data_IF_783321433693
#
_entry.id   IF_783321433693
#
_cell.length_a   1.000
_cell.length_b   1.000
_cell.length_c   1.000
_cell.angle_alpha   90.00
_cell.angle_beta   90.00
_cell.angle_gamma   90.00
#
_symmetry.space_group_name_H-M   'P 1'
#
loop_
_entity.id
_entity.type
_entity.pdbx_description
1 polymer ?
#
# COMPACT_ATOMS: atom_id res chain seq x y z
N UNK A 1 37.55 -31.51 42.33
CA UNK A 1 36.29 -31.38 43.07
C UNK A 1 34.81 -32.02 42.43
N UNK A 2 34.63 -33.12 43.60
CA UNK A 2 33.97 -34.29 42.71
C UNK A 2 32.67 -33.62 43.09
N UNK A 3 31.95 -33.25 42.43
CA UNK A 3 30.39 -33.32 42.27
C UNK A 3 29.29 -34.63 41.99
N UNK A 4 28.96 -34.28 43.44
CA UNK A 4 28.34 -35.33 43.46
C UNK A 4 26.44 -35.79 43.30
N UNK A 5 26.28 -35.74 41.83
CA UNK A 5 25.22 -35.54 41.61
C UNK A 5 23.75 -36.53 42.56
N UNK A 6 22.94 -36.25 43.59
CA UNK A 6 22.75 -37.01 44.18
C UNK A 6 20.83 -37.36 44.43
N UNK A 7 20.88 -37.26 42.75
CA UNK A 7 19.39 -37.02 42.60
C UNK A 7 19.17 -37.56 40.39
N UNK A 8 19.48 -38.65 40.19
CA UNK A 8 19.40 -38.94 38.76
C UNK A 8 18.10 -38.94 38.25
N UNK A 9 16.83 -38.75 39.44
CA UNK A 9 15.56 -38.68 38.62
C UNK A 9 15.57 -37.31 38.20
N UNK A 10 16.00 -36.61 39.26
CA UNK A 10 15.41 -35.45 38.87
C UNK A 10 16.20 -35.04 37.27
N UNK A 11 17.38 -34.90 37.07
CA UNK A 11 17.96 -34.91 35.68
C UNK A 11 17.62 -35.81 34.38
N UNK A 12 16.79 -36.95 34.89
CA UNK A 12 16.60 -37.58 33.89
C UNK A 12 14.72 -37.31 33.12
N UNK A 13 14.36 -36.47 34.73
CA UNK A 13 12.98 -35.89 34.63
C UNK A 13 13.50 -34.40 33.79
N UNK A 14 14.23 -33.83 34.35
CA UNK A 14 14.38 -32.33 33.29
C UNK A 14 15.15 -33.19 31.88
N UNK A 15 15.37 -34.41 31.61
CA UNK A 15 15.76 -34.62 30.38
C UNK A 15 14.77 -34.77 29.19
N UNK A 16 13.47 -35.49 30.11
CA UNK A 16 12.18 -35.72 29.37
C UNK A 16 11.38 -34.49 28.89
N UNK A 17 11.56 -33.11 29.92
CA UNK A 17 11.06 -32.12 29.45
C UNK A 17 11.33 -31.74 28.50
N UNK A 18 13.03 -31.90 27.88
CA UNK A 18 13.61 -31.46 26.57
C UNK A 18 13.18 -32.03 25.46
N UNK A 19 12.01 -33.02 26.08
CA UNK A 19 11.94 -34.03 24.12
C UNK A 19 10.71 -33.96 24.11
N UNK A 20 9.86 -32.30 24.03
CA UNK A 20 8.59 -31.93 23.23
C UNK A 20 9.26 -31.69 21.81
N UNK A 21 9.02 -32.84 20.89
CA UNK A 21 9.17 -32.54 19.48
C UNK A 21 7.74 -31.84 19.28
N UNK A 22 7.54 -30.60 19.12
CA UNK A 22 6.11 -29.68 18.50
C UNK A 22 6.36 -30.51 17.04
N UNK A 23 5.33 -31.30 16.78
CA UNK A 23 5.35 -31.42 14.67
C UNK A 23 4.77 -30.06 14.63
N UNK A 24 5.41 -29.33 13.16
CA UNK A 24 4.86 -28.64 12.49
C UNK A 24 3.78 -28.90 11.44
N UNK A 25 2.41 -28.33 11.96
CA UNK A 25 1.28 -28.56 10.94
C UNK A 25 1.46 -28.07 9.28
N UNK A 26 2.07 -29.00 8.38
CA UNK A 26 1.85 -28.01 7.19
C UNK A 26 0.84 -27.47 6.56
N UNK A 27 0.55 -26.17 6.54
CA UNK A 27 -0.84 -25.42 6.18
C UNK A 27 -0.82 -26.21 4.53
N UNK A 28 -1.86 -26.82 4.33
CA UNK A 28 -1.68 -27.62 3.12
C UNK A 28 -3.68 -27.71 2.69
N UNK A 29 -3.93 -27.00 1.62
CA UNK A 29 -5.22 -26.62 0.70
C UNK A 29 -6.04 -27.69 1.02
N UNK A 30 -6.75 -28.15 1.71
CA UNK A 30 -7.53 -29.17 1.72
C UNK A 30 -8.74 -29.68 0.67
N UNK A 31 -9.54 -28.22 0.36
CA UNK A 31 -10.11 -28.63 -1.05
C UNK A 31 -9.85 -27.09 -1.34
N UNK A 32 -9.51 -27.31 -3.13
CA UNK A 32 -9.61 -25.98 -3.89
C UNK A 32 -10.93 -26.06 -4.62
N UNK A 33 -11.86 -24.46 -5.20
CA UNK A 33 -12.79 -24.16 -5.72
C UNK A 33 -12.02 -23.03 -6.25
N UNK A 34 -12.12 -22.93 -7.78
CA UNK A 34 -11.56 -22.18 -8.66
C UNK A 34 -12.52 -21.34 -8.95
N UNK A 35 -12.70 -20.07 -8.21
CA UNK A 35 -14.06 -19.07 -8.14
C UNK A 35 -13.65 -17.73 -9.03
N UNK A 36 -14.37 -17.61 -9.48
CA UNK A 36 -14.16 -15.95 -10.15
C UNK A 36 -14.44 -15.29 -9.05
N UNK A 37 -13.29 -13.99 -8.74
CA UNK A 37 -13.60 -12.39 -7.58
C UNK A 37 -14.14 -11.40 -8.45
N UNK A 38 -14.87 -10.95 -8.52
CA UNK A 38 -15.77 -9.73 -9.07
C UNK A 38 -15.42 -8.23 -8.32
N UNK A 39 -14.39 -7.18 -8.58
CA UNK A 39 -15.19 -6.09 -8.05
C UNK A 39 -15.44 -4.91 -8.91
N UNK A 40 -16.51 -4.27 -8.99
CA UNK A 40 -17.34 -3.86 -10.24
C UNK A 40 -17.98 -2.45 -8.85
N UNK A 41 -17.60 -1.86 -9.29
CA UNK A 41 -18.15 -0.50 -9.04
C UNK A 41 -18.53 1.05 -9.92
N UNK A 42 -19.98 0.59 -10.77
CA UNK A 42 -20.38 1.57 -11.76
C UNK A 42 -20.33 3.25 -10.62
N UNK A 43 -20.43 4.25 -11.13
CA UNK A 43 -20.48 5.51 -10.53
C UNK A 43 -21.11 6.72 -11.35
N UNK A 44 -21.73 7.49 -10.93
CA UNK A 44 -21.99 8.81 -11.48
C UNK A 44 -21.00 9.93 -11.78
N UNK A 45 -19.68 9.17 -11.77
CA UNK A 45 -18.36 10.59 -11.65
C UNK A 45 -17.98 10.20 -13.32
N UNK A 46 -18.52 10.97 -14.11
CA UNK A 46 -18.01 11.18 -15.85
C UNK A 46 -16.71 10.83 -16.03
N UNK A 47 -16.29 10.04 -16.43
CA UNK A 47 -14.96 9.31 -16.69
C UNK A 47 -14.95 8.03 -16.98
N UNK A 48 -13.52 7.17 -17.39
CA UNK A 48 -13.40 5.93 -17.51
C UNK A 48 -13.70 5.03 -16.30
N UNK A 49 -14.95 4.04 -17.03
CA UNK A 49 -15.22 3.06 -14.84
C UNK A 49 -13.90 1.64 -15.04
N UNK A 50 -13.90 1.42 -14.12
CA UNK A 50 -12.89 0.00 -14.04
C UNK A 50 -13.71 -1.05 -13.20
N UNK A 51 -13.46 -2.37 -13.95
CA UNK A 51 -13.91 -3.43 -13.04
C UNK A 51 -12.70 -4.47 -12.88
N UNK A 52 -12.62 -5.30 -11.82
CA UNK A 52 -11.35 -5.79 -11.59
C UNK A 52 -11.36 -7.03 -11.35
N UNK A 53 -10.75 -8.27 -11.96
CA UNK A 53 -11.44 -9.62 -11.78
C UNK A 53 -10.20 -10.39 -11.23
N UNK A 54 -10.35 -11.36 -10.51
CA UNK A 54 -8.85 -12.20 -9.96
C UNK A 54 -9.81 -13.53 -9.91
N UNK A 55 -9.26 -14.62 -9.61
CA UNK A 55 -9.48 -16.06 -9.25
C UNK A 55 -8.85 -16.20 -7.87
N UNK A 56 -9.64 -16.93 -7.16
CA UNK A 56 -8.68 -17.67 -6.03
C UNK A 56 -7.34 -18.60 -6.42
N UNK A 57 -6.83 -19.10 -5.31
CA UNK A 57 -5.31 -19.52 -5.47
C UNK A 57 -5.03 -20.51 -4.39
N UNK A 58 -4.23 -21.29 -4.67
CA UNK A 58 -4.04 -21.88 -3.34
C UNK A 58 -3.12 -21.53 -2.78
N UNK A 59 -3.50 -21.77 -1.25
CA UNK A 59 -2.12 -21.32 -0.36
C UNK A 59 -0.98 -21.60 -0.39
N UNK A 60 -0.42 -22.83 -0.74
CA UNK A 60 0.90 -22.88 -1.79
C UNK A 60 1.30 -21.67 -2.72
N UNK A 61 0.70 -21.88 -3.73
CA UNK A 61 0.49 -20.86 -4.86
C UNK A 61 1.14 -19.34 -4.08
N UNK A 62 2.16 -19.12 -5.32
CA UNK A 62 2.67 -18.10 -5.14
C UNK A 62 2.13 -16.29 -5.70
N UNK A 63 0.63 -16.47 -6.20
CA UNK A 63 0.75 -16.01 -7.31
C UNK A 63 -1.11 -15.47 -7.50
N UNK A 64 -1.71 -14.23 -7.53
CA UNK A 64 -2.83 -13.97 -7.75
C UNK A 64 -2.85 -14.08 -9.54
N UNK A 65 -3.99 -14.90 -10.38
CA UNK A 65 -3.47 -14.86 -11.60
C UNK A 65 -5.43 -13.72 -11.85
N UNK A 66 -5.16 -12.67 -12.35
CA UNK A 66 -5.52 -12.06 -12.97
C UNK A 66 -6.32 -12.78 -14.56
N UNK A 67 -7.79 -12.70 -14.70
CA UNK A 67 -8.27 -13.25 -15.55
C UNK A 67 -8.43 -12.71 -16.40
N UNK A 68 -7.72 -12.58 -17.74
CA UNK A 68 -7.43 -12.01 -19.24
C UNK A 68 -8.30 -12.84 -19.68
N UNK A 69 -8.42 -11.55 -21.09
CA UNK A 69 -9.30 -12.33 -22.16
C UNK A 69 -10.68 -12.67 -21.99
N UNK A 70 -11.04 -12.02 -20.66
CA UNK A 70 -12.59 -11.78 -20.60
C UNK A 70 -13.33 -10.82 -21.55
N UNK A 71 -14.89 -11.37 -21.98
CA UNK A 71 -15.44 -10.28 -22.61
C UNK A 71 -16.71 -9.51 -21.54
N UNK A 72 -17.00 -8.69 -21.36
CA UNK A 72 -16.93 -7.36 -20.40
C UNK A 72 -17.82 -6.94 -20.83
N UNK A 73 -19.29 -6.30 -20.72
CA UNK A 73 -20.22 -5.10 -20.65
C UNK A 73 -20.64 -4.53 -19.47
N UNK A 74 -21.35 -3.73 -19.24
CA UNK A 74 -22.74 -3.37 -18.60
C UNK A 74 -23.60 -2.81 -19.33
N UNK A 75 -24.33 -3.21 -19.34
CA UNK A 75 -25.98 -3.04 -20.21
C UNK A 75 -26.96 -2.29 -19.55
N UNK A 76 -27.46 -1.08 -20.01
CA UNK A 76 -28.60 -0.01 -18.83
C UNK A 76 -29.79 -0.73 -20.23
N UNK A 77 -31.04 -0.11 -19.21
CA UNK A 77 -32.61 -0.35 -19.56
C UNK A 77 -33.03 -0.38 -20.99
N UNK A 78 -31.98 0.87 -21.91
CA UNK A 78 -32.17 0.88 -22.95
C UNK A 78 -31.62 0.15 -24.15
N UNK A 79 -30.83 -0.69 -23.53
CA UNK A 79 -29.90 -1.68 -24.04
C UNK A 79 -28.70 -1.44 -24.62
N UNK A 80 -28.46 -0.18 -24.13
CA UNK A 80 -26.92 0.36 -24.47
C UNK A 80 -26.02 -0.40 -23.64
N UNK A 81 -25.11 -0.87 -24.53
CA UNK A 81 -23.44 -1.88 -23.87
C UNK A 81 -22.33 -1.17 -24.11
N UNK A 82 -22.08 -0.84 -22.81
CA UNK A 82 -20.83 -0.24 -22.13
C UNK A 82 -19.63 -1.31 -22.24
N UNK A 83 -18.78 -1.31 -23.23
CA UNK A 83 -17.54 -2.35 -23.24
C UNK A 83 -16.24 -2.15 -22.95
N UNK A 84 -15.92 -2.87 -21.81
CA UNK A 84 -14.76 -2.79 -20.91
C UNK A 84 -13.48 -3.68 -21.87
N UNK A 85 -12.23 -3.19 -21.54
CA UNK A 85 -11.13 -3.75 -22.22
C UNK A 85 -9.95 -3.85 -20.94
N UNK A 86 -9.00 -4.84 -21.25
CA UNK A 86 -8.05 -4.89 -19.93
C UNK A 86 -6.80 -3.94 -20.62
N UNK A 87 -6.68 -3.39 -19.36
CA UNK A 87 -4.90 -2.15 -19.40
C UNK A 87 -3.74 -3.21 -18.64
N UNK A 88 -2.42 -2.65 -19.52
CA UNK A 88 -1.25 -3.45 -19.19
C UNK A 88 -1.23 -3.75 -17.44
N UNK A 89 -2.19 -4.00 -16.67
CA UNK A 89 -2.15 -4.07 -15.04
C UNK A 89 -3.44 -5.03 -14.50
N UNK A 90 -4.03 -5.63 -15.87
CA UNK A 90 -5.28 -6.44 -16.06
C UNK A 90 -6.63 -5.53 -15.71
N UNK A 91 -6.50 -4.51 -15.55
CA UNK A 91 -7.71 -3.82 -14.72
C UNK A 91 -8.93 -3.49 -15.97
N UNK A 92 -9.66 -3.98 -16.00
CA UNK A 92 -10.87 -3.87 -17.26
C UNK A 92 -11.19 -2.35 -17.05
N UNK A 93 -11.12 -1.34 -17.99
CA UNK A 93 -11.51 -0.25 -18.00
C UNK A 93 -12.22 0.39 -19.18
N UNK A 94 -13.57 0.76 -19.23
CA UNK A 94 -14.64 1.14 -20.14
C UNK A 94 -13.91 1.65 -21.81
N UNK A 95 -14.30 1.43 -22.62
CA UNK A 95 -13.63 2.00 -23.91
C UNK A 95 -14.19 3.28 -24.33
N UNK A 96 -15.19 3.64 -23.40
CA UNK A 96 -15.74 5.17 -23.92
C UNK A 96 -15.54 6.12 -22.47
N UNK A 97 -15.57 7.15 -22.07
CA UNK A 97 -16.58 7.74 -20.65
C UNK A 97 -17.91 7.72 -20.57
N UNK A 98 -18.45 7.20 -19.03
CA UNK A 98 -19.78 7.55 -19.37
C UNK A 98 -19.98 7.35 -17.74
N UNK A 99 -21.26 7.79 -17.61
CA UNK A 99 -21.58 7.45 -15.92
C UNK A 99 -22.72 7.07 -15.62
N UNK A 100 -23.21 6.69 -14.74
CA UNK A 100 -24.39 6.33 -14.06
C UNK A 100 -25.52 6.94 -14.03
N UNK A 101 -26.54 6.59 -14.27
CA UNK A 101 -27.91 8.12 -14.43
C UNK A 101 -28.90 7.77 -13.43
N UNK A 102 -29.35 8.57 -12.81
CA UNK A 102 -30.43 8.17 -11.82
C UNK A 102 -31.79 7.57 -12.90
N UNK A 103 -32.52 6.64 -11.68
CA UNK A 103 -33.33 6.29 -12.71
C UNK A 103 -33.18 4.90 -13.17
N UNK A 104 -32.08 5.14 -13.92
CA UNK A 104 -31.57 3.75 -15.04
C UNK A 104 -31.22 2.59 -14.20
N UNK A 105 -31.33 1.32 -14.34
CA UNK A 105 -30.69 0.01 -14.00
C UNK A 105 -29.46 -0.55 -14.81
N UNK A 106 -28.64 -0.81 -14.58
CA UNK A 106 -28.05 -1.21 -15.14
C UNK A 106 -27.33 -2.62 -14.82
N UNK A 107 -27.12 -3.81 -15.66
CA UNK A 107 -26.59 -5.26 -15.38
C UNK A 107 -24.93 -5.71 -16.09
N UNK A 108 -24.26 -5.86 -15.17
CA UNK A 108 -22.70 -6.48 -15.69
C UNK A 108 -23.18 -7.79 -16.09
N UNK A 109 -22.19 -7.90 -17.47
CA UNK A 109 -22.38 -9.27 -17.97
C UNK A 109 -20.51 -10.01 -18.31
N UNK A 110 -20.53 -10.92 -18.08
CA UNK A 110 -19.02 -11.18 -18.22
C UNK A 110 -18.92 -12.72 -19.09
N UNK A 111 -18.06 -12.74 -19.80
CA UNK A 111 -18.06 -13.79 -20.20
C UNK A 111 -16.76 -14.31 -20.66
N UNK A 112 -15.70 -15.46 -19.63
CA UNK A 112 -14.43 -15.48 -19.45
C UNK A 112 -13.94 -16.03 -20.90
N UNK A 113 -12.46 -16.34 -20.93
CA UNK A 113 -11.97 -16.53 -21.82
C UNK A 113 -12.06 -18.48 -22.27
N UNK A 114 -12.40 -19.10 -21.43
CA UNK A 114 -12.59 -20.69 -20.90
C UNK A 114 -14.53 -20.48 -21.62
N UNK A 115 -15.32 -19.60 -22.16
CA UNK A 115 -16.66 -19.37 -22.15
C UNK A 115 -17.41 -19.49 -20.95
N UNK A 116 -17.04 -19.60 -20.02
CA UNK A 116 -18.42 -19.64 -18.81
C UNK A 116 -18.79 -18.03 -18.72
N UNK A 117 -20.17 -18.47 -18.50
CA UNK A 117 -21.10 -17.04 -18.32
C UNK A 117 -21.58 -16.39 -16.97
N UNK A 118 -21.27 -15.35 -16.95
CA UNK A 118 -21.93 -14.51 -15.38
C UNK A 118 -22.44 -13.33 -15.55
N UNK A 119 -23.93 -12.92 -14.67
CA UNK A 119 -24.20 -11.72 -14.96
C UNK A 119 -24.88 -11.48 -13.62
N UNK A 120 -24.85 -10.14 -13.48
CA UNK A 120 -25.11 -9.86 -12.20
C UNK A 120 -26.94 -9.29 -12.25
N UNK A 121 -27.80 -9.67 -10.45
CA UNK A 121 -28.92 -8.51 -10.93
C UNK A 121 -28.72 -7.47 -11.35
N UNK A 122 -30.01 -6.66 -11.60
CA UNK A 122 -29.80 -5.60 -11.77
C UNK A 122 -29.63 -4.38 -10.64
N UNK A 123 -29.18 -3.56 -11.08
CA UNK A 123 -28.67 -2.63 -10.07
C UNK A 123 -28.60 -1.01 -10.21
N UNK A 124 -29.19 -0.08 -9.24
CA UNK A 124 -29.44 1.00 -9.70
C UNK A 124 -28.93 2.16 -9.00
N UNK A 125 -28.64 3.34 -9.49
CA UNK A 125 -27.72 3.95 -8.82
C UNK A 125 -28.64 4.89 -7.56
N UNK A 126 -27.94 4.87 -6.16
CA UNK A 126 -28.02 5.10 -5.28
C UNK A 126 -28.18 6.60 -4.91
N UNK A 127 -29.21 7.03 -3.92
CA UNK A 127 -29.17 8.01 -3.41
C UNK A 127 -27.91 9.34 -3.41
N UNK A 128 -27.64 10.64 -4.01
CA UNK A 128 -26.51 11.01 -3.51
C UNK A 128 -26.22 11.89 -2.14
N UNK A 129 -25.45 11.73 -1.94
CA UNK A 129 -24.61 12.46 -0.64
C UNK A 129 -23.60 13.40 -0.90
N UNK A 130 -23.16 14.01 0.08
CA UNK A 130 -22.10 15.12 -0.24
C UNK A 130 -21.24 14.81 1.65
N UNK A 131 -19.64 14.61 0.87
CA UNK A 131 -18.46 15.36 2.14
C UNK A 131 -18.98 16.63 2.98
N UNK A 132 -19.82 17.01 3.83
CA UNK A 132 -19.47 18.53 4.14
C UNK A 132 -18.42 18.84 4.69
N UNK A 133 -17.55 17.97 5.14
CA UNK A 133 -15.96 18.06 5.66
C UNK A 133 -15.37 17.25 5.74
N UNK A 134 -14.12 17.37 5.58
CA UNK A 134 -12.75 16.73 5.74
C UNK A 134 -12.09 17.15 6.06
N UNK A 135 -11.31 16.60 7.13
CA UNK A 135 -10.60 17.50 8.36
C UNK A 135 -9.48 16.47 9.04
N UNK A 136 -8.47 17.23 9.32
CA UNK A 136 -7.35 16.72 10.25
C UNK A 136 -7.59 17.28 11.70
N UNK A 137 -7.45 16.06 12.64
CA UNK A 137 -7.16 16.26 14.15
C UNK A 137 -5.96 15.81 14.77
N UNK A 138 -5.46 16.15 15.90
CA UNK A 138 -4.81 15.21 16.71
C UNK A 138 -5.65 14.39 17.73
N UNK A 139 -5.91 13.07 17.67
CA UNK A 139 -6.39 12.15 19.05
C UNK A 139 -6.37 12.73 19.88
N UNK A 140 -8.05 13.02 20.78
CA UNK A 140 -7.67 13.38 22.41
C UNK A 140 -7.50 12.21 23.01
N UNK A 141 -7.42 11.26 22.92
CA UNK A 141 -6.87 9.74 23.49
C UNK A 141 -5.41 9.15 23.19
N UNK A 142 -5.30 9.57 22.08
CA UNK A 142 -4.09 8.82 21.74
C UNK A 142 -2.75 9.73 20.95
N UNK A 143 -1.68 9.63 21.03
CA UNK A 143 -0.72 10.21 20.22
C UNK A 143 -0.92 9.99 18.96
N UNK A 144 -1.54 9.95 18.07
CA UNK A 144 -2.10 10.06 16.75
C UNK A 144 -2.91 10.91 16.08
N UNK A 145 -2.46 11.44 14.42
CA UNK A 145 -3.41 12.01 13.79
C UNK A 145 -4.63 11.26 13.23
N UNK A 146 -5.33 11.97 13.24
CA UNK A 146 -7.09 11.14 12.31
C UNK A 146 -7.56 12.40 11.86
N UNK A 147 -7.51 11.81 9.95
CA UNK A 147 -8.27 12.18 9.11
C UNK A 147 -10.21 11.68 9.22
N UNK A 148 -10.76 12.57 9.57
CA UNK A 148 -12.36 12.23 9.69
C UNK A 148 -13.07 12.43 8.59
N UNK A 149 -14.00 12.61 8.45
CA UNK A 149 -15.45 12.55 7.44
C UNK A 149 -16.68 12.84 8.40
N UNK A 150 -17.37 14.21 7.95
CA UNK A 150 -18.91 14.80 8.34
C UNK A 150 -19.52 14.69 7.40
N UNK A 151 -20.60 14.39 7.75
CA UNK A 151 -21.58 14.16 5.88
C UNK A 151 -23.02 14.39 6.57
N UNK A 152 -23.92 15.64 6.47
CA UNK A 152 -25.45 15.70 6.72
C UNK A 152 -26.11 15.14 5.72
N UNK A 153 -26.84 14.06 5.86
CA UNK A 153 -28.02 13.29 4.50
C UNK A 153 -29.04 13.28 5.50
N UNK A 154 -29.95 14.25 6.11
CA UNK A 154 -31.19 14.58 6.77
C UNK A 154 -32.19 15.07 5.29
N UNK A 155 -31.45 15.16 4.64
CA UNK A 155 -32.20 15.61 2.92
C UNK A 155 -32.01 14.97 2.19
N UNK A 156 -31.47 13.37 2.15
CA UNK A 156 -31.17 12.21 1.35
C UNK A 156 -31.28 10.92 1.90
N UNK A 157 -31.68 10.13 1.47
CA UNK A 157 -32.27 9.11 1.59
C UNK A 157 -31.04 8.12 1.67
N UNK A 158 -29.82 8.46 1.56
CA UNK A 158 -28.75 7.87 1.56
C UNK A 158 -28.26 7.47 3.20
N UNK A 159 -27.89 6.41 3.25
CA UNK A 159 -28.22 5.35 4.90
C UNK A 159 -26.62 4.47 4.75
N UNK A 160 -26.05 4.24 4.08
CA UNK A 160 -25.08 3.87 3.64
C UNK A 160 -23.87 3.73 3.12
N UNK A 161 -22.76 3.74 3.87
CA UNK A 161 -21.38 4.90 3.13
C UNK A 161 -20.50 4.02 3.35
N UNK A 162 -19.79 3.77 1.95
CA UNK A 162 -18.24 3.15 2.00
C UNK A 162 -17.49 4.52 1.63
N UNK A 163 -15.85 4.29 2.12
CA UNK A 163 -14.68 5.21 1.99
C UNK A 163 -13.95 4.30 1.30
N UNK A 164 -13.26 5.49 0.35
CA UNK A 164 -11.98 4.79 -0.22
C UNK A 164 -10.94 5.83 0.11
N UNK A 165 -9.99 6.04 0.29
CA UNK A 165 -8.30 6.94 0.48
C UNK A 165 -7.70 6.55 -0.74
N UNK A 166 -6.78 7.54 -1.25
CA UNK A 166 -5.66 7.94 -1.81
C UNK A 166 -4.37 8.83 -1.15
N UNK A 167 -3.51 8.34 -0.61
CA UNK A 167 -3.04 9.35 0.18
C UNK A 167 -1.01 9.49 -0.28
N UNK A 168 -1.11 10.42 -0.67
CA UNK A 168 0.40 10.78 -0.95
C UNK A 168 1.25 11.68 -0.19
N UNK A 169 2.11 11.62 0.01
CA UNK A 169 3.32 12.20 0.30
C UNK A 169 4.62 12.56 0.05
N UNK A 170 5.19 13.80 0.25
CA UNK A 170 6.43 14.25 -0.25
C UNK A 170 7.37 13.67 0.13
N UNK A 171 8.54 13.23 0.00
CA UNK A 171 10.14 13.06 0.42
C UNK A 171 11.35 13.56 -0.11
N UNK A 172 11.95 14.29 0.91
CA UNK A 172 12.95 15.53 0.61
C UNK A 172 14.31 14.27 1.30
N UNK A 173 15.10 13.55 0.72
CA UNK A 173 16.19 13.17 1.06
C UNK A 173 17.15 14.04 1.76
N UNK A 174 17.91 13.44 3.01
CA UNK A 174 18.47 14.68 4.09
C UNK A 174 19.73 14.68 3.45
N UNK A 175 20.49 14.16 2.34
CA UNK A 175 21.62 14.18 1.77
C UNK A 175 21.77 13.78 0.11
N UNK A 176 21.16 14.89 -0.27
CA UNK A 176 21.52 15.15 -2.18
C UNK A 176 22.25 16.11 -2.52
N UNK A 177 23.02 15.73 -2.94
CA UNK A 177 24.49 16.20 -4.37
C UNK A 177 23.70 15.92 -5.76
N UNK A 178 23.76 17.61 -6.22
CA UNK A 178 23.68 17.85 -7.17
C UNK A 178 24.44 17.08 -8.83
N UNK A 179 25.63 16.31 -7.81
CA UNK A 179 26.75 15.21 -8.77
C UNK A 179 26.89 14.10 -8.32
N UNK A 180 27.08 13.24 -9.35
CA UNK A 180 27.74 12.03 -9.34
C UNK A 180 29.69 11.95 -8.71
N UNK A 181 29.68 11.65 -8.09
CA UNK A 181 31.02 10.84 -8.35
C UNK A 181 31.44 9.69 -9.42
N UNK A 182 32.07 9.81 -9.95
CA UNK A 182 32.69 8.77 -10.89
C UNK A 182 34.32 9.01 -10.68
N UNK A 183 35.01 7.44 -10.92
CA UNK A 183 35.94 7.07 -10.95
C UNK A 183 36.50 7.20 -11.87
N UNK A 184 38.02 8.05 -12.14
CA UNK A 184 38.44 8.07 -14.00
C UNK A 184 40.02 7.82 -13.20
N UNK A 185 40.83 7.40 -14.63
CA UNK A 185 42.44 7.33 -14.46
C UNK A 185 42.93 6.25 -12.90
N UNK A 186 42.07 5.08 -13.15
CA UNK A 186 42.49 3.95 -12.41
C UNK A 186 43.80 2.98 -12.48
N UNK A 187 44.68 2.80 -11.78
CA UNK A 187 46.14 2.75 -11.97
C UNK A 187 45.83 1.97 -10.49
N UNK A 188 46.93 0.29 -10.64
CA UNK A 188 47.07 -0.31 -10.04
C UNK A 188 45.74 -1.34 -9.67
N UNK A 189 46.10 -2.57 -9.31
CA UNK A 189 45.65 -3.68 -9.24
C UNK A 189 44.19 -2.91 -8.23
N UNK A 190 42.86 -3.35 -8.27
CA UNK A 190 41.91 -3.14 -7.49
C UNK A 190 41.56 -1.52 -7.07
N UNK A 191 42.16 -0.84 -8.13
CA UNK A 191 42.24 0.42 -7.71
C UNK A 191 42.89 1.30 -6.59
N UNK A 192 43.97 0.84 -6.58
CA UNK A 192 45.02 1.70 -5.54
C UNK A 192 45.24 2.91 -5.69
N UNK A 193 45.28 3.70 -6.74
CA UNK A 193 44.96 5.19 -7.48
C UNK A 193 44.23 5.23 -8.34
N UNK A 194 43.50 6.10 -8.22
CA UNK A 194 42.36 6.58 -9.17
C UNK A 194 41.80 8.15 -8.72
N UNK A 195 41.43 8.84 -9.90
CA UNK A 195 40.97 9.92 -9.63
C UNK A 195 39.44 9.96 -9.39
N UNK A 196 38.57 11.42 -8.79
CA UNK A 196 37.21 11.13 -8.74
C UNK A 196 36.85 12.43 -9.67
N UNK A 197 35.67 12.46 -10.35
CA UNK A 197 35.12 13.41 -10.87
C UNK A 197 34.16 13.39 -10.63
N UNK A 198 33.72 15.05 -10.54
CA UNK A 198 32.07 15.54 -10.17
C UNK A 198 31.66 15.23 -11.76
N UNK A 199 30.47 14.48 -11.84
CA UNK A 199 29.71 14.89 -13.02
C UNK A 199 27.81 15.29 -12.54
N UNK A 200 27.83 16.29 -13.07
CA UNK A 200 26.58 16.74 -12.56
C UNK A 200 25.28 16.00 -12.96
N UNK A 201 24.36 15.36 -12.22
CA UNK A 201 23.29 14.90 -12.55
C UNK A 201 22.21 15.20 -13.63
N UNK A 202 21.56 14.38 -14.45
CA UNK A 202 20.63 14.98 -14.99
C UNK A 202 18.87 15.01 -14.23
N UNK A 203 19.00 13.85 -13.24
CA UNK A 203 17.37 13.58 -12.72
C UNK A 203 17.85 14.33 -11.39
N UNK A 204 16.20 14.91 -10.99
CA UNK A 204 16.03 15.28 -9.33
C UNK A 204 15.49 14.14 -9.04
N UNK A 205 17.04 13.38 -7.83
CA UNK A 205 16.84 12.75 -7.01
C UNK A 205 16.78 12.91 -5.95
N UNK A 206 16.18 14.37 -5.42
CA UNK A 206 15.71 15.08 -4.06
C UNK A 206 14.76 15.15 -3.95
N UNK A 207 13.89 15.48 -4.21
CA UNK A 207 12.16 14.99 -4.27
C UNK A 207 11.31 14.19 -5.00
N UNK A 208 10.53 13.41 -3.96
CA UNK A 208 9.85 12.15 -4.41
C UNK A 208 8.66 12.65 -4.20
N UNK A 209 7.70 11.39 -4.43
CA UNK A 209 5.87 11.02 -4.56
C UNK A 209 5.83 9.81 -4.21
N UNK A 210 4.91 9.80 -3.16
CA UNK A 210 4.82 7.94 -3.06
C UNK A 210 3.38 8.19 -2.57
N UNK A 211 2.34 7.30 -3.52
CA UNK A 211 0.73 7.28 -3.74
C UNK A 211 0.39 6.07 -3.02
N UNK A 212 -0.48 5.81 -2.47
CA UNK A 212 -0.82 4.58 -1.99
C UNK A 212 -2.42 4.61 -1.74
N UNK A 213 -3.26 3.43 -1.61
CA UNK A 213 -4.58 3.38 -1.84
C UNK A 213 -4.93 2.88 -0.24
N UNK A 214 -5.93 3.03 -0.23
CA UNK A 214 -7.03 2.46 1.36
C UNK A 214 -7.03 0.90 0.89
N UNK A 215 -6.70 0.09 1.90
CA UNK A 215 -6.45 -1.76 1.68
C UNK A 215 -7.87 -2.09 2.65
N UNK A 216 -8.18 -1.25 3.72
CA UNK A 216 -9.20 -1.72 4.40
C UNK A 216 -10.68 -1.51 3.99
N UNK A 217 -11.80 -1.89 4.29
CA UNK A 217 -12.85 -1.67 4.02
C UNK A 217 -13.44 -0.95 5.38
N UNK A 218 -13.53 0.14 4.88
CA UNK A 218 -14.14 1.54 5.59
C UNK A 218 -15.85 1.80 5.39
N UNK A 219 -16.77 1.34 6.43
CA UNK A 219 -18.12 1.65 5.96
C UNK A 219 -18.71 1.61 7.70
N UNK A 220 -19.75 2.68 7.36
CA UNK A 220 -20.64 2.81 8.47
C UNK A 220 -21.98 3.27 7.76
N UNK A 221 -22.97 3.46 8.51
CA UNK A 221 -24.38 3.71 8.25
C UNK A 221 -25.24 4.03 9.19
N UNK A 222 -25.97 4.92 9.00
CA UNK A 222 -27.04 5.96 9.82
C UNK A 222 -28.50 5.53 9.76
N UNK A 223 -28.74 4.13 9.07
CA UNK A 223 -30.38 3.51 9.61
C UNK A 223 -30.51 3.22 10.73
N UNK A 224 -29.79 3.07 12.11
CA UNK A 224 -30.10 3.13 13.34
C UNK A 224 -29.83 4.32 14.42
N UNK A 225 -29.53 5.83 13.42
CA UNK A 225 -29.22 6.47 14.17
C UNK A 225 -30.69 7.61 13.99
N UNK A 226 -31.27 8.60 15.13
CA UNK A 226 -32.27 9.41 14.99
C UNK A 226 -32.35 9.90 13.68
N UNK A 227 -30.88 10.74 13.33
CA UNK A 227 -30.68 12.04 12.55
C UNK A 227 -29.43 10.74 11.15
N UNK A 228 -30.24 11.27 10.22
CA UNK A 228 -29.08 10.89 9.16
C UNK A 228 -27.96 11.51 9.03
N UNK A 229 -26.99 11.53 10.00
CA UNK A 229 -25.35 12.16 10.26
C UNK A 229 -24.37 11.38 10.10
N UNK A 230 -23.40 11.22 9.76
CA UNK A 230 -22.15 11.12 9.83
C UNK A 230 -21.27 11.84 10.57
N UNK A 231 -20.69 11.95 11.43
CA UNK A 231 -19.63 12.54 12.16
C UNK A 231 -18.87 11.75 12.51
N UNK A 232 -17.31 12.31 12.60
CA UNK A 232 -16.56 11.91 13.06
C UNK A 232 -15.76 10.66 12.48
N UNK A 233 -16.28 10.02 11.34
CA UNK A 233 -15.69 8.85 11.24
C UNK A 233 -14.84 8.56 10.44
N UNK A 234 -13.67 7.79 11.22
CA UNK A 234 -12.06 7.76 10.99
C UNK A 234 -11.98 7.13 9.90
N UNK A 235 -11.12 7.87 8.77
CA UNK A 235 -10.88 7.67 7.71
C UNK A 235 -9.48 7.09 7.59
N UNK A 236 -8.39 7.95 8.32
CA UNK A 236 -6.87 7.14 8.52
C UNK A 236 -6.65 7.88 9.31
N UNK A 237 -5.60 7.18 10.37
CA UNK A 237 -4.84 7.14 11.67
C UNK A 237 -3.47 6.80 11.38
N UNK A 238 -2.82 8.22 11.67
CA UNK A 238 -1.44 7.81 10.97
C UNK A 238 -0.44 8.01 12.76
N UNK A 239 0.48 7.71 13.55
CA UNK A 239 1.15 7.78 14.44
C UNK A 239 1.82 9.41 14.10
N UNK A 240 1.79 10.24 15.16
CA UNK A 240 2.12 12.09 15.04
C UNK A 240 3.53 11.56 14.67
N UNK A 241 4.51 10.63 15.21
CA UNK A 241 6.13 10.83 14.66
C UNK A 241 6.42 9.98 13.77
N UNK A 242 4.99 9.92 12.48
CA UNK A 242 5.64 9.16 11.37
C UNK A 242 6.25 10.02 10.34
N UNK A 243 7.10 9.65 9.94
CA UNK A 243 7.39 10.28 8.53
C UNK A 243 7.02 10.60 7.43
N UNK A 244 6.34 10.18 7.16
CA UNK A 244 4.57 11.01 6.10
C UNK A 244 4.44 12.11 6.52
N UNK A 245 4.33 12.67 7.86
CA UNK A 245 3.77 14.03 7.93
C UNK A 245 4.92 14.70 8.05
N UNK A 246 5.92 14.77 7.59
CA UNK A 246 7.57 15.21 7.80
C UNK A 246 7.48 16.35 6.86
N UNK A 247 7.20 16.00 5.40
CA UNK A 247 6.92 16.98 4.70
C UNK A 247 5.17 17.26 4.04
N UNK A 248 5.19 17.84 3.20
CA UNK A 248 3.62 18.28 2.70
C UNK A 248 3.10 16.52 2.35
N UNK A 249 1.52 16.18 3.02
CA UNK A 249 0.92 15.02 2.60
C UNK A 249 -0.31 15.53 2.19
N UNK A 250 -0.46 14.50 1.59
CA UNK A 250 -2.08 14.57 0.54
C UNK A 250 -3.16 13.37 0.91
N UNK A 251 -4.30 13.75 0.88
CA UNK A 251 -5.35 12.58 1.20
C UNK A 251 -6.33 13.12 0.29
N UNK A 252 -6.79 12.27 -0.59
CA UNK A 252 -8.29 12.27 -1.49
C UNK A 252 -9.02 11.31 -1.15
N UNK A 253 -10.33 11.30 -0.34
CA UNK A 253 -11.21 10.69 0.08
C UNK A 253 -12.57 10.45 -0.79
N UNK A 254 -12.90 9.37 -1.48
CA UNK A 254 -14.00 8.80 -2.10
C UNK A 254 -14.92 8.59 -1.03
N UNK A 255 -16.06 9.20 -0.76
CA UNK A 255 -17.09 8.67 0.10
C UNK A 255 -18.69 8.04 -1.39
N UNK A 256 -19.16 6.78 -1.39
CA UNK A 256 -19.98 5.93 -1.78
C UNK A 256 -21.36 5.67 -0.89
N UNK A 257 -22.18 5.72 -1.46
CA UNK A 257 -23.52 5.73 -0.83
C UNK A 257 -23.49 4.61 -1.76
N UNK A 258 -24.04 3.29 -0.49
CA UNK A 258 -23.97 2.14 -0.84
C UNK A 258 -25.79 1.41 -0.74
N UNK A 259 -25.94 0.77 -1.52
CA UNK A 259 -27.39 0.05 -1.42
C UNK A 259 -27.27 -0.65 0.03
N UNK A 260 -28.13 -1.66 0.67
CA UNK A 260 -28.75 -2.05 1.91
C UNK A 260 -27.84 -3.17 1.62
N UNK A 261 -27.89 -3.99 0.62
CA UNK A 261 -27.55 -5.60 -0.09
C UNK A 261 -25.69 -5.17 0.00
N UNK A 262 -25.08 -3.68 -1.30
CA UNK A 262 -23.61 -3.74 -1.02
C UNK A 262 -23.12 -3.51 0.09
N UNK A 263 -23.83 -2.72 1.24
CA UNK A 263 -23.36 -2.91 2.74
C UNK A 263 -23.21 -4.24 3.16
N UNK A 264 -24.27 -4.81 3.14
CA UNK A 264 -24.15 -6.04 3.81
C UNK A 264 -23.16 -7.08 3.46
N UNK A 265 -22.67 -7.12 2.21
CA UNK A 265 -21.64 -7.91 1.28
C UNK A 265 -20.56 -7.27 1.74
N UNK A 266 -20.45 -6.26 1.61
CA UNK A 266 -19.13 -5.86 2.39
C UNK A 266 -18.45 -6.00 3.85
N UNK A 267 -19.99 -5.96 4.74
CA UNK A 267 -19.59 -6.62 5.57
C UNK A 267 -19.36 -7.75 5.74
N UNK A 268 -19.80 -8.46 5.59
CA UNK A 268 -19.74 -9.79 5.21
C UNK A 268 -18.37 -10.40 5.37
N UNK A 269 -18.05 -9.79 4.30
CA UNK A 269 -16.27 -9.79 3.65
C UNK A 269 -15.61 -9.28 4.88
N UNK A 270 -15.77 -8.13 5.00
CA UNK A 270 -15.02 -7.94 6.41
C UNK A 270 -14.57 -8.37 7.49
N UNK A 271 -15.73 -8.90 8.02
CA UNK A 271 -15.90 -9.96 9.03
C UNK A 271 -15.42 -11.41 8.77
N UNK A 272 -15.33 -11.46 7.64
CA UNK A 272 -14.76 -12.73 7.18
C UNK A 272 -12.90 -12.79 7.33
N UNK A 273 -12.42 -11.30 6.61
CA UNK A 273 -11.04 -10.58 6.78
C UNK A 273 -10.54 -11.22 8.52
N UNK A 274 -11.59 -10.40 9.20
CA UNK A 274 -11.14 -9.71 10.49
C UNK A 274 -11.25 -10.85 11.62
N UNK A 275 -12.08 -12.31 11.10
CA UNK A 275 -12.49 -12.95 11.87
C UNK A 275 -10.99 -13.84 12.09
N UNK A 276 -9.56 -13.65 11.86
CA UNK A 276 -8.46 -14.50 11.77
C UNK A 276 -8.27 -14.37 13.94
N UNK A 277 -9.14 -14.84 14.58
CA UNK A 277 -8.65 -15.37 15.92
C UNK A 277 -7.84 -16.78 16.00
N UNK A 278 -6.75 -17.11 16.20
CA UNK A 278 -5.57 -18.11 16.38
C UNK A 278 -6.29 -19.28 16.78
N UNK A 279 -7.49 -18.68 17.85
CA UNK A 279 -8.42 -20.04 18.67
C UNK A 279 -9.33 -20.21 18.00
N UNK A 280 -10.11 -19.68 16.81
CA UNK A 280 -11.08 -19.87 16.54
C UNK A 280 -11.12 -20.82 14.87
N UNK A 281 -11.73 -21.63 14.61
CA UNK A 281 -11.73 -22.86 14.05
C UNK A 281 -13.16 -22.24 12.73
N UNK A 282 -13.47 -20.97 12.77
CA UNK A 282 -15.08 -21.20 12.15
C UNK A 282 -14.05 -20.58 10.60
N UNK A 283 -14.54 -21.61 10.03
CA UNK A 283 -13.99 -21.98 8.44
C UNK A 283 -14.63 -20.94 7.56
N UNK A 284 -14.07 -19.70 7.17
CA UNK A 284 -14.49 -18.64 6.78
C UNK A 284 -15.72 -18.69 5.55
N UNK A 285 -16.72 -18.52 5.94
CA UNK A 285 -18.26 -18.74 5.37
C UNK A 285 -18.04 -18.27 3.37
N UNK A 286 -19.03 -18.91 3.03
CA UNK A 286 -18.37 -17.89 1.57
C UNK A 286 -19.90 -16.50 1.03
N UNK A 287 -19.17 -15.83 1.27
CA UNK A 287 -19.82 -13.90 0.84
C UNK A 287 -20.40 -14.50 -0.61
N UNK A 288 -21.56 -14.70 -0.98
CA UNK A 288 -22.35 -14.63 -2.12
C UNK A 288 -22.90 -12.88 -2.35
N UNK A 289 -22.51 -12.61 -3.53
CA UNK A 289 -23.18 -11.31 -3.65
C UNK A 289 -24.05 -11.11 -4.81
N UNK A 290 -24.20 -10.43 -5.50
CA UNK A 290 -25.13 -10.12 -6.55
C UNK A 290 -24.73 -10.87 -8.14
N UNK A 291 -23.58 -12.02 -8.32
CA UNK A 291 -23.25 -12.44 -9.26
C UNK A 291 -24.08 -13.81 -9.62
N UNK A 292 -24.36 -14.39 -10.68
CA UNK A 292 -24.65 -15.96 -10.37
C UNK A 292 -24.44 -15.88 -11.83
N UNK A 293 -23.85 -17.54 -12.42
CA UNK A 293 -23.54 -18.33 -13.39
C UNK A 293 -24.91 -18.68 -14.49
N UNK A 294 -24.58 -17.92 -15.47
CA UNK A 294 -25.65 -18.32 -16.47
C UNK A 294 -26.19 -19.76 -16.98
N UNK A 295 -24.75 -20.49 -17.11
CA UNK A 295 -24.97 -21.57 -18.07
C UNK A 295 -24.98 -22.62 -16.87
N UNK A 296 -24.34 -22.77 -15.63
CA UNK A 296 -23.88 -23.58 -14.03
C UNK A 296 -24.67 -23.02 -12.97
N UNK A 297 -25.67 -22.98 -12.54
CA UNK A 297 -26.11 -22.75 -11.16
C UNK A 297 -25.39 -22.85 -9.86
N UNK A 298 -24.76 -24.28 -10.44
CA UNK A 298 -23.91 -24.78 -9.09
C UNK A 298 -22.78 -23.88 -9.11
N UNK A 299 -21.68 -23.75 -10.10
CA UNK A 299 -21.14 -22.60 -10.24
C UNK A 299 -20.81 -21.39 -9.19
N UNK A 300 -19.81 -21.60 -8.33
CA UNK A 300 -19.74 -20.06 -7.49
C UNK A 300 -18.89 -18.83 -8.09
N UNK A 301 -19.61 -17.54 -8.03
CA UNK A 301 -19.24 -16.65 -8.27
C UNK A 301 -18.61 -15.96 -7.00
N UNK A 302 -18.05 -15.20 -6.51
CA UNK A 302 -17.60 -13.93 -5.64
C UNK A 302 -17.43 -12.40 -6.11
N UNK A 303 -17.83 -11.71 -5.61
CA UNK A 303 -18.12 -10.23 -5.74
C UNK A 303 -19.41 -9.55 -6.04
N UNK A 304 -19.62 -8.45 -5.78
CA UNK A 304 -20.81 -7.57 -6.26
C UNK A 304 -21.16 -6.03 -7.30
N UNK A 305 -21.92 -6.46 -8.16
CA UNK A 305 -21.76 -5.17 -9.20
C UNK A 305 -22.62 -4.27 -8.23
N UNK A 306 -21.74 -3.04 -8.59
CA UNK A 306 -22.62 -2.55 -7.38
C UNK A 306 -22.81 -0.94 -8.16
N UNK A 307 -23.70 -0.22 -8.24
CA UNK A 307 -23.74 0.93 -8.69
C UNK A 307 -24.21 2.11 -7.83
N UNK A 308 -23.11 2.88 -7.43
CA UNK A 308 -23.36 3.78 -6.08
C UNK A 308 -22.57 5.32 -6.82
N UNK A 309 -23.48 6.58 -6.16
CA UNK A 309 -23.55 7.63 -6.04
C UNK A 309 -22.16 8.07 -5.94
N UNK A 310 -21.14 8.55 -5.92
CA UNK A 310 -19.54 9.23 -5.51
C UNK A 310 -19.46 10.52 -5.48
N UNK A 311 -18.81 11.02 -4.00
CA UNK A 311 -18.58 12.53 -3.91
C UNK A 311 -17.44 12.08 -3.81
N UNK A 312 -16.29 13.13 -3.29
CA UNK A 312 -14.79 13.49 -3.36
C UNK A 312 -14.21 14.32 -2.94
N UNK A 313 -13.63 14.60 -1.80
CA UNK A 313 -12.90 15.47 -1.16
C UNK A 313 -11.71 15.74 -1.28
N UNK A 314 -10.42 16.52 -1.57
CA UNK A 314 -8.88 16.09 -1.14
C UNK A 314 -8.04 17.04 0.15
N UNK A 315 -7.87 17.00 0.94
CA UNK A 315 -7.08 17.90 1.48
C UNK A 315 -5.43 17.68 1.60
N UNK A 316 -4.88 18.95 2.13
CA UNK A 316 -3.24 18.95 2.37
C UNK A 316 -2.91 19.51 3.85
N UNK A 317 -2.01 18.63 4.32
CA UNK A 317 -1.38 19.01 6.10
C UNK A 317 -0.48 18.65 5.81
N UNK A 318 0.57 19.21 6.67
CA UNK A 318 1.79 18.58 7.22
C UNK A 318 2.09 18.56 8.85
N UNK A 319 3.31 18.84 9.35
CA UNK A 319 3.82 18.68 10.83
C UNK A 319 3.13 20.44 11.04
N UNK A 320 3.55 21.12 10.64
CA UNK A 320 3.07 22.39 10.83
C UNK A 320 1.96 23.22 11.01
N UNK A 321 1.13 22.44 10.28
CA UNK A 321 -0.34 23.12 10.28
C UNK A 321 -0.77 22.30 11.06
N UNK A 322 -0.49 20.87 11.81
CA UNK A 322 -0.79 20.14 12.75
C UNK A 322 -0.33 20.44 14.03
N UNK A 323 0.84 21.64 14.29
CA UNK A 323 1.47 22.11 15.35
C UNK A 323 2.20 21.21 15.75
N UNK A 324 3.10 20.20 15.32
CA UNK A 324 3.56 18.76 15.53
C UNK A 324 5.10 19.11 15.53
N UNK A 325 6.15 18.45 16.13
CA UNK A 325 7.20 17.98 15.79
C UNK A 325 7.37 17.51 14.17
N UNK A 326 8.09 18.19 13.91
CA UNK A 326 9.07 17.85 12.65
C UNK A 326 8.78 16.15 12.81
N UNK A 327 8.73 15.40 12.40
CA UNK A 327 9.04 13.89 12.25
C UNK A 327 9.99 13.12 12.11
N UNK A 328 10.89 12.09 11.90
CA UNK A 328 12.34 11.84 11.92
C UNK A 328 12.07 11.21 10.17
N UNK A 329 13.15 11.49 9.83
CA UNK A 329 13.60 10.31 9.04
C UNK A 329 13.23 8.92 8.94
N UNK A 330 12.15 7.86 8.07
CA UNK A 330 11.93 6.98 7.72
C UNK A 330 13.56 5.99 8.34
N UNK A 331 14.54 6.18 7.80
CA UNK A 331 15.94 5.32 7.55
C UNK A 331 16.81 6.55 8.84
N UNK A 332 17.95 6.24 9.44
CA UNK A 332 18.79 6.42 10.31
C UNK A 332 20.60 6.99 8.96
N UNK A 333 20.02 8.69 8.87
CA UNK A 333 20.73 8.92 7.99
C UNK A 333 22.10 9.50 8.81
N UNK A 334 22.05 9.25 9.98
CA UNK A 334 23.43 10.19 10.79
C UNK A 334 24.38 9.54 10.62
N UNK A 335 25.55 10.59 10.42
CA UNK A 335 26.71 9.99 10.49
C UNK A 335 27.28 10.05 12.25
N UNK A 336 27.94 9.00 12.19
CA UNK A 336 28.12 8.17 13.62
C UNK A 336 29.96 7.85 13.66
N UNK A 337 30.27 8.99 14.04
CA UNK A 337 31.85 9.66 13.86
C UNK A 337 32.75 8.34 14.84
N UNK A 338 32.42 7.07 15.40
CA UNK A 338 32.78 6.29 15.87
C UNK A 338 34.12 5.40 15.38
N UNK A 339 35.39 5.54 16.37
CA UNK A 339 36.59 5.89 15.50
C UNK A 339 36.90 4.48 14.64
N UNK A 340 36.21 3.46 14.62
CA UNK A 340 35.61 2.40 13.84
C UNK A 340 34.93 2.16 13.09
N UNK A 341 34.71 2.90 12.09
CA UNK A 341 33.42 3.41 11.15
C UNK A 341 33.46 2.33 10.06
N UNK A 342 34.14 1.21 9.94
CA UNK A 342 34.18 0.03 9.27
C UNK A 342 33.37 -1.13 10.02
N UNK A 343 33.08 -1.19 11.41
CA UNK A 343 32.62 -1.74 12.30
C UNK A 343 31.30 -1.31 12.74
N UNK A 344 30.96 0.36 12.23
CA UNK A 344 29.71 0.57 12.83
C UNK A 344 28.48 0.11 12.16
N UNK A 345 27.37 -0.03 12.95
CA UNK A 345 26.01 -0.71 12.67
C UNK A 345 25.30 0.24 12.02
N UNK A 346 25.39 1.71 11.77
CA UNK A 346 24.87 2.22 10.78
C UNK A 346 25.72 2.48 9.60
N UNK A 347 25.59 1.72 8.25
CA UNK A 347 26.44 2.08 6.71
C UNK A 347 25.40 3.01 6.79
N UNK A 348 24.28 3.42 6.36
CA UNK A 348 23.73 4.99 5.64
C UNK A 348 24.64 5.85 5.59
N UNK A 349 25.41 6.32 6.38
CA UNK A 349 26.30 7.37 5.76
C UNK A 349 27.77 7.37 6.41
N UNK A 350 28.72 7.49 5.40
CA UNK A 350 30.09 7.10 6.01
C UNK A 350 30.92 7.85 5.08
N UNK A 351 32.09 8.39 5.81
CA UNK A 351 32.81 9.25 6.14
C UNK A 351 34.06 8.61 5.26
N UNK A 352 34.62 8.47 4.41
CA UNK A 352 35.80 8.56 3.93
C UNK A 352 36.82 9.04 3.25
N UNK A 353 38.49 8.64 4.13
CA UNK A 353 39.23 9.94 3.81
C UNK A 353 40.26 8.75 2.60
N UNK A 354 40.06 9.33 1.28
CA UNK A 354 41.17 9.12 -0.26
C UNK A 354 42.67 8.81 0.86
N UNK A 355 43.26 9.40 1.44
CA UNK A 355 44.47 9.61 1.93
C UNK A 355 45.05 8.35 2.59
N UNK A 356 43.59 7.72 3.30
CA UNK A 356 43.89 5.84 3.79
C UNK A 356 43.81 5.19 3.08
N UNK A 357 45.12 4.89 2.86
CA UNK A 357 45.32 3.57 2.05
C UNK A 357 45.79 2.25 3.06
N UNK A 358 45.56 2.22 4.42
CA UNK A 358 45.85 1.17 5.10
C UNK A 358 47.17 1.18 5.32
N UNK A 359 47.13 -0.05 6.39
CA UNK A 359 48.48 -0.34 6.62
C UNK A 359 48.79 -0.91 7.98
N UNK A 360 49.43 -1.90 8.24
CA UNK A 360 49.03 -2.28 10.11
C UNK A 360 47.74 -3.20 10.13
N UNK A 361 47.36 -2.55 11.24
CA UNK A 361 46.34 -2.62 12.06
C UNK A 361 44.76 -1.46 11.08
N UNK A 362 45.47 -0.45 10.28
CA UNK A 362 44.53 0.39 9.92
C UNK A 362 43.49 0.02 9.20
N UNK A 363 42.31 0.29 8.54
CA UNK A 363 41.32 -0.05 7.54
C UNK A 363 41.95 0.68 6.26
N UNK A 364 41.83 0.39 4.92
CA UNK A 364 42.13 1.07 4.16
C UNK A 364 40.87 1.49 3.31
N UNK A 365 40.22 2.79 3.69
CA UNK A 365 39.20 3.90 3.63
C UNK A 365 39.26 4.08 1.90
N UNK A 366 40.06 4.16 1.79
CA UNK A 366 40.69 4.16 -0.12
C UNK A 366 39.67 3.48 -0.72
N UNK A 367 40.41 2.06 -0.74
CA UNK A 367 39.43 0.87 -1.31
C UNK A 367 38.10 0.94 -1.09
N UNK A 368 37.88 0.89 0.41
CA UNK A 368 36.57 0.93 0.17
C UNK A 368 35.40 1.90 -0.48
N UNK A 369 36.25 3.31 -0.30
CA UNK A 369 35.87 4.57 -1.42
C UNK A 369 35.50 3.63 -2.85
N UNK A 370 36.80 3.33 -3.30
CA UNK A 370 36.69 2.75 -4.95
C UNK A 370 35.50 1.59 -4.87
N UNK A 371 35.62 0.77 -3.87
CA UNK A 371 34.16 -0.18 -4.34
C UNK A 371 32.83 0.14 -3.94
N UNK A 372 32.65 0.99 -3.10
CA UNK A 372 30.94 2.10 -2.82
C UNK A 372 30.96 2.72 -4.44
N UNK A 373 32.04 3.33 -4.74
CA UNK A 373 31.55 4.12 -6.24
C UNK A 373 31.48 3.35 -7.52
N UNK A 374 32.33 2.49 -7.34
CA UNK A 374 32.40 1.30 -8.84
C UNK A 374 31.14 0.55 -8.52
N UNK A 375 30.69 0.33 -7.08
CA UNK A 375 28.91 -0.68 -7.01
C UNK A 375 27.95 0.32 -7.08
N UNK A 376 27.89 1.20 -7.78
CA UNK A 376 27.67 2.50 -7.64
C UNK A 376 25.86 2.81 -7.47
N UNK A 377 25.35 1.43 -7.23
CA UNK A 377 23.88 1.32 -7.27
C UNK A 377 23.58 1.32 -5.52
N UNK A 378 24.23 1.18 -4.60
CA UNK A 378 23.98 0.89 -3.40
C UNK A 378 24.32 1.73 -2.44
N UNK A 379 25.32 3.02 -2.88
CA UNK A 379 25.54 4.36 -2.18
C UNK A 379 25.79 5.55 -3.55
N UNK A 380 25.11 6.73 -2.66
CA UNK A 380 25.47 8.16 -3.07
C UNK A 380 26.33 8.94 -2.66
N UNK A 381 27.38 9.66 -3.46
CA UNK A 381 28.04 10.82 -2.85
C UNK A 381 26.96 11.90 -2.51
N UNK A 382 27.56 12.54 -1.92
CA UNK A 382 26.85 13.52 -1.18
C UNK A 382 27.66 14.67 -0.79
N UNK A 383 28.94 14.45 -0.57
CA UNK A 383 29.77 16.46 -0.54
C UNK A 383 31.24 15.28 0.13
N UNK A 384 32.33 16.46 -0.42
CA UNK A 384 34.04 16.21 -0.28
C UNK A 384 34.60 16.28 -1.30
N UNK A 385 35.87 15.91 -1.34
CA UNK A 385 36.96 16.22 -1.99
C UNK A 385 38.35 15.38 -1.47
N UNK A 386 38.57 15.48 -0.11
CA UNK A 386 39.83 14.55 0.56
C UNK A 386 39.04 13.57 1.29
N UNK A 387 38.09 13.70 2.39
CA UNK A 387 36.70 13.36 2.76
C UNK A 387 35.88 13.18 2.05
N UNK A 388 34.90 11.92 1.55
CA UNK A 388 34.26 11.91 0.79
C UNK A 388 33.17 11.42 2.02
N UNK A 389 31.75 11.85 1.57
CA UNK A 389 30.54 11.23 2.42
C UNK A 389 29.80 10.94 1.41
N UNK A 390 29.30 9.65 1.50
CA UNK A 390 28.30 8.51 1.28
C UNK A 390 27.45 8.64 1.99
N UNK A 391 26.24 7.83 0.87
CA UNK A 391 25.05 7.83 2.27
C UNK A 391 24.59 6.68 1.04
N UNK A 392 23.57 5.85 1.84
CA UNK A 392 22.78 5.21 0.83
C UNK A 392 21.90 5.36 -0.24
N UNK A 393 21.53 4.80 -0.78
CA UNK A 393 20.31 5.41 -1.63
C UNK A 393 18.95 5.51 -0.92
N UNK A 394 18.71 5.17 -0.32
CA UNK A 394 17.50 5.69 0.86
C UNK A 394 17.77 7.21 1.73
N UNK A 395 18.83 7.49 1.42
CA UNK A 395 19.28 8.83 2.45
C UNK A 395 19.76 9.73 1.63
N UNK A 396 20.12 9.45 0.30
CA UNK A 396 20.75 10.72 -0.76
C UNK A 396 19.54 10.41 -2.33
N UNK A 397 18.80 9.58 -2.49
CA UNK A 397 18.31 9.10 -4.04
C UNK A 397 16.80 8.63 -3.47
N UNK A 398 15.76 9.33 -3.55
CA UNK A 398 14.60 9.08 -3.58
C UNK A 398 13.84 8.51 -4.30
N UNK A 399 14.77 8.31 -5.64
CA UNK A 399 13.96 7.80 -6.64
C UNK A 399 14.68 6.19 -6.97
N UNK A 400 15.02 5.38 -5.82
CA UNK A 400 15.70 4.28 -5.50
C UNK A 400 14.06 3.53 -4.91
N UNK A 401 13.07 3.98 -4.57
CA UNK A 401 12.09 3.98 -3.85
C UNK A 401 10.72 4.45 -4.01
N UNK A 402 10.74 6.13 -4.69
CA UNK A 402 9.68 6.89 -4.89
C UNK A 402 9.34 7.23 -5.88
N UNK A 403 8.84 8.29 -6.80
CA UNK A 403 8.77 8.53 -8.35
C UNK A 403 8.82 9.79 -7.61
N UNK A 404 9.98 10.71 -8.64
CA UNK A 404 10.47 11.98 -8.72
C UNK A 404 9.01 12.71 -10.06
N UNK A 405 8.18 11.64 -9.97
CA UNK A 405 7.35 12.77 -11.19
C UNK A 405 6.15 13.34 -10.15
N UNK A 406 6.62 14.91 -10.28
CA UNK A 406 5.13 15.46 -9.40
C UNK A 406 3.86 15.56 -9.97
N UNK A 407 2.55 14.75 -9.13
CA UNK A 407 1.25 14.99 -9.05
C UNK A 407 0.69 15.68 -9.90
N UNK A 408 0.24 15.79 -10.60
CA UNK A 408 -0.54 17.46 -10.93
C UNK A 408 -1.64 17.88 -10.26
N UNK A 409 -2.25 17.15 -9.01
CA UNK A 409 -3.08 17.37 -8.34
C UNK A 409 -1.91 18.16 -7.05
N UNK A 410 -1.27 17.79 -7.16
CA UNK A 410 -0.19 18.27 -6.14
C UNK A 410 0.13 19.26 -5.86
N UNK A 411 -0.18 20.16 -3.97
CA UNK A 411 0.14 21.56 -3.89
C UNK A 411 1.22 21.40 -2.72
N UNK A 412 2.39 22.74 -2.86
CA UNK A 412 3.04 23.03 -1.76
C UNK A 412 2.55 23.41 -0.87
#
# INVERSE_FOLDING_TARGET
MKINFRHPLFLLLMLYLCFNCTDEIPLETESFEDILVVEATLTNASGYQEIKFSRTYLLEGSTQNPEANATVHIQDDMSNNYNFTPNDKGIYVSDVEFEALPDTNYVLFITTSNGEQYQSSEAKLTPTATIDNLYVQESPETDKIEVLVDSNNETSDAQYFRYEYEETFKIEVPYYSNYNAVITNIVGYAGQEFDIELVLKEENEKTCYTTNRSKSILQTSTNRLENNIVEKFPIRTINKDNSLLRERYSIKVKQYVQSQEAYNFYKTVNDLITSESLLSESQPGFASGNLSAVNNPAEKVMGFFEVASVSSQRIYFNYEDLNIARPDYPYDCDLRLDATSLYSTNKNHLQLNYNLAGGGQLPNQRLLLYTLLVDGDYYKYYSGDIVYYIVSPECGDCTAFSSNIKPDFWID
#
